data_IF_363478201734
#
_entry.id   IF_363478201734
#
_cell.length_a   1.000
_cell.length_b   1.000
_cell.length_c   1.000
_cell.angle_alpha   90.00
_cell.angle_beta   90.00
_cell.angle_gamma   90.00
#
_symmetry.space_group_name_H-M   'P 1'
#
loop_
_entity.id
_entity.type
_entity.pdbx_description
1 polymer ?
#
# COMPACT_ATOMS: atom_id res chain seq x y z
N UNK A 1 -1.84 -3.86 -6.69
CA UNK A 1 -1.25 -2.87 -7.30
C UNK A 1 -0.72 -3.51 -8.84
N UNK A 2 -0.86 -2.53 -10.05
CA UNK A 2 -0.20 -2.91 -10.92
C UNK A 2 1.45 -2.02 -11.71
N UNK A 3 1.83 -2.81 -12.53
CA UNK A 3 3.80 -1.98 -12.35
C UNK A 3 3.68 -0.39 -12.64
N UNK A 4 2.51 0.04 -12.98
CA UNK A 4 2.32 1.66 -12.48
C UNK A 4 2.70 2.76 -10.99
N UNK A 5 2.46 1.72 -10.14
CA UNK A 5 2.09 1.86 -8.98
C UNK A 5 0.38 2.33 -8.38
N UNK A 6 -0.52 1.88 -9.30
CA UNK A 6 -1.75 2.22 -9.32
C UNK A 6 -2.42 1.21 -8.74
N UNK A 7 -2.91 1.99 -7.38
CA UNK A 7 -4.18 0.66 -6.72
C UNK A 7 -5.43 0.44 -7.90
N UNK A 8 -5.96 -0.41 -7.66
CA UNK A 8 -7.58 -0.79 -8.50
C UNK A 8 -7.77 -2.42 -8.07
N UNK A 9 -8.90 -2.83 -8.19
CA UNK A 9 -9.99 -3.59 -7.49
C UNK A 9 -9.95 -4.65 -8.62
N UNK A 10 -10.02 -5.93 -8.26
CA UNK A 10 -9.91 -6.89 -9.34
C UNK A 10 -11.06 -8.23 -8.73
N UNK A 11 -11.96 -9.26 -9.72
CA UNK A 11 -12.84 -9.81 -9.17
C UNK A 11 -12.01 -11.70 -8.85
N UNK A 12 -10.65 -11.34 -9.91
CA UNK A 12 -10.03 -12.70 -9.85
C UNK A 12 -8.52 -11.86 -9.03
N UNK A 13 -8.69 -13.45 -8.10
CA UNK A 13 -7.11 -13.33 -7.43
C UNK A 13 -5.69 -13.96 -8.39
N UNK A 14 -4.98 -12.71 -8.19
CA UNK A 14 -3.68 -12.67 -8.97
C UNK A 14 -2.84 -12.65 -7.75
N UNK A 15 -0.82 -12.55 -8.17
CA UNK A 15 0.12 -11.98 -7.60
C UNK A 15 -0.37 -10.62 -7.20
N UNK A 16 -0.94 -9.50 -8.13
CA UNK A 16 -0.99 -7.73 -7.68
C UNK A 16 -1.48 -7.96 -6.60
N UNK A 17 -2.53 -9.21 -5.95
CA UNK A 17 -3.40 -8.71 -4.78
C UNK A 17 -2.77 -9.32 -3.70
N UNK A 18 -1.11 -9.84 -3.85
CA UNK A 18 -0.72 -9.86 -2.42
C UNK A 18 -0.15 -8.54 -2.04
N UNK A 19 0.23 -8.64 -0.72
CA UNK A 19 0.70 -7.62 -0.23
C UNK A 19 1.53 -8.11 1.11
N UNK A 20 3.04 -7.27 1.29
CA UNK A 20 3.57 -7.71 2.09
C UNK A 20 3.34 -6.61 3.68
N UNK A 21 2.87 -7.14 4.59
CA UNK A 21 2.65 -6.40 5.71
C UNK A 21 3.97 -6.00 6.56
N UNK A 22 4.12 -5.03 6.44
CA UNK A 22 5.25 -4.84 7.88
C UNK A 22 4.86 -3.75 9.17
N UNK A 23 4.88 -3.98 10.39
CA UNK A 23 5.08 -2.80 11.50
C UNK A 23 5.97 -2.30 11.78
N UNK A 24 5.28 -0.84 11.63
CA UNK A 24 6.04 0.60 11.78
C UNK A 24 5.83 1.09 12.97
N UNK A 25 7.19 1.55 13.85
CA UNK A 25 6.83 2.50 14.78
C UNK A 25 5.44 3.02 14.92
N UNK A 26 5.36 3.14 16.45
CA UNK A 26 3.69 3.17 16.69
C UNK A 26 2.38 2.86 16.48
N UNK A 27 2.92 1.10 15.95
CA UNK A 27 2.04 0.37 15.86
C UNK A 27 0.77 0.36 14.80
N UNK A 28 1.84 1.11 13.90
CA UNK A 28 0.90 1.46 12.51
C UNK A 28 1.33 0.15 10.99
N UNK A 29 0.97 -0.27 10.32
CA UNK A 29 1.12 -1.15 9.36
C UNK A 29 1.45 -0.39 7.74
N UNK A 30 2.37 -0.97 7.19
CA UNK A 30 2.96 -0.19 5.82
C UNK A 30 2.49 -2.01 4.99
N UNK A 31 2.49 -1.47 3.81
CA UNK A 31 1.53 -2.95 3.28
C UNK A 31 2.37 -2.34 1.59
N UNK A 32 3.48 -3.76 1.30
CA UNK A 32 4.47 -3.39 0.09
C UNK A 32 4.03 -4.35 -0.42
N UNK A 33 3.66 -3.71 -2.20
CA UNK A 33 3.92 -5.36 -2.92
C UNK A 33 4.34 -5.71 -3.17
N UNK A 34 4.02 -7.59 -2.88
CA UNK A 34 4.94 -8.31 -3.37
C UNK A 34 5.65 -8.45 -4.79
N UNK A 35 4.67 -8.17 -6.11
CA UNK A 35 5.51 -8.09 -7.23
C UNK A 35 5.79 -7.01 -7.16
N UNK A 36 5.87 -5.89 -6.98
CA UNK A 36 6.06 -4.36 -6.90
C UNK A 36 7.24 -4.23 -6.07
N UNK A 37 8.28 -4.51 -5.32
CA UNK A 37 9.56 -4.07 -4.43
C UNK A 37 9.15 -2.70 -4.58
N UNK A 38 9.48 -1.96 -2.79
CA UNK A 38 9.44 -0.43 -2.90
C UNK A 38 8.23 0.22 -3.21
N UNK A 39 6.81 -0.47 -3.69
CA UNK A 39 5.76 0.03 -4.30
C UNK A 39 4.54 -0.31 -3.11
N UNK A 40 4.20 1.05 -2.33
CA UNK A 40 3.13 0.47 -1.16
C UNK A 40 1.98 1.04 -1.32
N UNK A 41 0.64 0.16 -0.53
CA UNK A 41 -0.62 0.90 -0.53
C UNK A 41 -0.77 2.62 0.17
N UNK A 42 -1.41 2.97 -0.73
CA UNK A 42 -1.05 5.02 0.34
C UNK A 42 -2.39 5.61 -0.17
N UNK A 43 -2.74 6.40 0.54
CA UNK A 43 -3.98 6.69 0.79
C UNK A 43 -3.61 8.64 1.57
N UNK A 44 -4.61 9.68 0.13
CA UNK A 44 -3.78 10.76 1.01
C UNK A 44 -4.54 11.13 1.49
N UNK A 45 -4.70 13.02 2.32
CA UNK A 45 -5.05 12.99 3.44
C UNK A 45 -7.24 13.16 3.25
N UNK A 46 -7.08 13.31 1.64
CA UNK A 46 -7.97 13.23 0.89
C UNK A 46 -8.93 12.00 0.20
N UNK A 47 -8.56 11.02 1.23
CA UNK A 47 -9.04 9.77 0.61
C UNK A 47 -8.99 8.84 -0.21
N UNK A 48 -7.71 10.23 -1.46
CA UNK A 48 -7.73 9.43 -2.76
C UNK A 48 -6.64 8.62 -2.79
N UNK A 49 -6.61 6.95 -3.53
CA UNK A 49 -5.45 6.46 -3.77
C UNK A 49 -4.35 7.45 -4.35
N UNK A 50 -2.94 7.46 -3.81
CA UNK A 50 -1.64 7.44 -4.12
C UNK A 50 -0.94 6.14 -4.74
N UNK A 51 -0.29 6.88 -5.82
CA UNK A 51 0.90 6.01 -6.69
C UNK A 51 1.81 5.51 -5.67
N UNK A 52 1.73 4.30 -5.45
CA UNK A 52 2.66 3.04 -4.49
C UNK A 52 4.09 3.71 -4.72
N UNK A 53 4.47 3.24 -6.03
CA UNK A 53 5.96 3.77 -6.91
C UNK A 53 6.35 5.24 -5.89
N UNK A 54 5.16 5.79 -5.77
CA UNK A 54 5.93 7.30 -4.99
C UNK A 54 5.27 8.07 -3.43
N UNK A 55 5.17 6.73 -2.73
CA UNK A 55 5.50 6.62 -1.64
C UNK A 55 6.18 5.65 -0.88
N UNK A 56 6.80 6.25 0.44
CA UNK A 56 7.48 5.43 0.92
C UNK A 56 6.87 5.42 2.52
N UNK A 57 7.59 4.26 3.30
CA UNK A 57 7.33 4.13 4.81
C UNK A 57 7.67 5.31 5.59
N UNK A 58 8.23 6.23 5.25
CA UNK A 58 8.83 7.20 5.83
C UNK A 58 8.05 8.44 5.52
N UNK A 59 6.67 8.13 5.12
CA UNK A 59 5.30 8.76 4.66
C UNK A 59 4.18 8.88 5.41
N UNK A 60 3.23 8.94 5.89
CA UNK A 60 2.67 8.96 6.86
C UNK A 60 1.15 8.55 6.11
N UNK A 61 1.47 9.02 4.74
CA UNK A 61 0.13 8.26 4.00
C UNK A 61 0.35 6.79 3.64
N UNK A 62 1.41 6.00 4.06
CA UNK A 62 1.47 4.63 3.81
C UNK A 62 1.21 4.19 5.17
N UNK A 63 0.88 4.51 5.99
CA UNK A 63 0.63 4.19 7.60
C UNK A 63 -0.70 3.84 7.65
N UNK A 64 -1.22 2.64 8.08
CA UNK A 64 -2.86 2.00 8.31
C UNK A 64 -2.37 1.88 9.42
N UNK A 65 -3.99 1.87 10.30
CA UNK A 65 -3.75 1.18 11.67
C UNK A 65 -5.20 0.82 11.42
N UNK A 66 -4.89 -0.88 11.97
CA UNK A 66 -6.24 -1.83 11.54
C UNK A 66 -7.23 -1.12 12.52
N UNK A 67 -8.51 -1.45 12.21
CA UNK A 67 -9.64 -0.96 13.22
C UNK A 67 -10.81 -2.03 12.85
N UNK A 68 -11.44 -2.20 13.72
CA UNK A 68 -12.43 -3.17 13.69
C UNK A 68 -13.85 -2.21 13.27
#
# INVERSE_FOLDING_TARGET
MNSRGRLYGTTVFHDECKFRESMLPNNYNAYESLVYRGSYIALSKHGRVKRGNRATTAMTVTHFLPRI
#
